data_IF_487474480635
#
_entry.id   IF_487474480635
#
_cell.length_a   1.000
_cell.length_b   1.000
_cell.length_c   1.000
_cell.angle_alpha   90.00
_cell.angle_beta   90.00
_cell.angle_gamma   90.00
#
_symmetry.space_group_name_H-M   'P 1'
#
loop_
_entity.id
_entity.type
_entity.pdbx_description
1 polymer ?
#
# COMPACT_ATOMS: atom_id res chain seq x y z
N UNK A 1 10.36 30.99 -28.81
CA UNK A 1 10.07 30.63 -27.11
C UNK A 1 9.57 29.32 -27.08
N UNK A 2 10.25 28.42 -27.28
CA UNK A 2 9.76 26.88 -26.59
C UNK A 2 9.39 26.67 -24.93
N UNK A 3 8.13 26.55 -24.69
CA UNK A 3 8.21 26.81 -23.10
C UNK A 3 8.43 25.19 -23.07
N UNK A 4 8.93 25.66 -21.39
CA UNK A 4 9.50 23.72 -20.91
C UNK A 4 8.35 23.75 -20.06
N UNK A 5 7.80 22.99 -20.61
CA UNK A 5 6.53 22.21 -19.68
C UNK A 5 7.42 21.84 -18.47
N UNK A 6 7.19 22.33 -17.29
CA UNK A 6 7.76 22.25 -16.26
C UNK A 6 7.40 20.93 -15.35
N UNK A 7 8.09 20.09 -15.63
CA UNK A 7 8.24 18.61 -14.91
C UNK A 7 7.75 18.84 -13.19
N UNK A 8 7.55 20.12 -12.69
CA UNK A 8 7.10 20.03 -11.43
C UNK A 8 5.09 19.49 -11.07
N UNK A 9 4.29 19.64 -11.92
CA UNK A 9 3.32 19.26 -11.79
C UNK A 9 2.97 17.67 -11.59
N UNK A 10 3.70 16.96 -11.82
CA UNK A 10 3.13 15.75 -11.34
C UNK A 10 3.79 15.06 -10.32
N UNK A 11 4.43 16.00 -9.63
CA UNK A 11 5.39 15.47 -8.62
C UNK A 11 4.08 15.69 -7.09
N UNK A 12 3.47 16.90 -7.15
CA UNK A 12 2.54 17.15 -6.18
C UNK A 12 1.33 16.48 -6.24
N UNK A 13 1.10 15.89 -7.35
CA UNK A 13 -0.02 14.69 -7.81
C UNK A 13 0.22 13.61 -6.54
N UNK A 14 1.28 13.29 -6.65
CA UNK A 14 1.83 11.67 -6.19
C UNK A 14 2.03 11.97 -4.69
N UNK A 15 2.42 13.15 -4.38
CA UNK A 15 2.51 13.50 -2.91
C UNK A 15 1.40 13.39 -2.32
N UNK A 16 0.13 14.41 -2.81
CA UNK A 16 -1.37 14.67 -2.30
C UNK A 16 -1.96 12.79 -2.40
N UNK A 17 -1.85 12.12 -3.71
CA UNK A 17 -2.32 11.05 -3.08
C UNK A 17 -1.86 10.11 -2.47
N UNK A 18 -0.67 10.07 -2.19
CA UNK A 18 -0.05 9.37 -0.88
C UNK A 18 -0.15 9.67 0.47
N UNK A 19 -0.67 10.84 0.53
CA UNK A 19 -1.46 11.31 1.53
C UNK A 19 -3.10 10.75 1.95
N UNK A 20 -3.85 10.78 0.60
CA UNK A 20 -5.27 10.25 1.02
C UNK A 20 -4.94 8.68 1.28
N UNK A 21 -4.15 8.02 0.41
CA UNK A 21 -3.78 6.88 0.48
C UNK A 21 -3.29 6.60 2.11
N UNK A 22 -2.50 7.04 2.74
CA UNK A 22 -2.04 7.26 4.08
C UNK A 22 -3.24 7.20 4.92
N UNK A 23 -4.45 8.10 5.09
CA UNK A 23 -5.34 8.53 5.63
C UNK A 23 -6.35 7.23 5.38
N UNK A 24 -6.37 6.67 4.49
CA UNK A 24 -7.60 5.71 4.10
C UNK A 24 -6.90 4.28 4.33
N UNK A 25 -5.85 3.98 4.41
CA UNK A 25 -4.87 2.93 5.72
C UNK A 25 -4.74 3.00 6.60
N UNK A 26 -4.93 4.39 7.51
CA UNK A 26 -4.79 4.64 8.40
C UNK A 26 -6.19 4.05 9.31
N UNK A 27 -6.69 4.66 8.48
CA UNK A 27 -8.67 4.11 9.39
C UNK A 27 -8.90 2.91 8.65
N UNK A 28 -7.93 1.85 8.34
CA UNK A 28 -8.29 0.86 8.26
C UNK A 28 -9.46 0.77 6.54
N UNK A 29 -9.58 1.61 6.11
CA UNK A 29 -10.22 1.62 4.48
C UNK A 29 -9.75 0.71 3.54
N UNK A 30 -9.06 -0.38 3.33
CA UNK A 30 -8.50 -1.26 2.84
C UNK A 30 -9.19 -1.32 1.43
N UNK A 31 -10.19 -1.60 1.42
CA UNK A 31 -10.86 -1.67 -0.07
C UNK A 31 -10.86 -0.12 -0.82
N UNK A 32 -10.98 0.83 -0.11
CA UNK A 32 -11.27 2.13 -0.74
C UNK A 32 -9.88 2.95 -1.47
N UNK A 33 -9.00 1.95 -0.24
CA UNK A 33 -7.42 2.38 -0.87
C UNK A 33 -7.32 2.34 -1.78
N UNK A 34 -7.47 0.58 -2.00
CA UNK A 34 -7.19 -0.16 -3.32
C UNK A 34 -8.59 0.02 -4.65
N UNK A 35 -9.75 1.11 -4.38
CA UNK A 35 -10.01 1.29 -5.30
C UNK A 35 -10.05 2.77 -5.72
N UNK A 36 -9.23 4.00 -5.01
CA UNK A 36 -8.86 4.68 -4.78
C UNK A 36 -7.31 4.67 -5.76
N UNK A 37 -6.32 3.76 -5.81
CA UNK A 37 -4.98 3.57 -6.55
C UNK A 37 -5.63 3.02 -7.66
N UNK A 38 -6.88 2.35 -8.02
CA UNK A 38 -7.16 1.90 -9.33
C UNK A 38 -7.43 2.92 -10.08
N UNK A 39 -8.02 3.97 -9.52
CA UNK A 39 -8.26 5.51 -10.10
C UNK A 39 -7.07 6.55 -10.60
N UNK A 40 -6.44 6.13 -9.54
CA UNK A 40 -5.31 6.87 -9.74
C UNK A 40 -4.53 6.38 -10.66
N UNK A 41 -3.90 4.98 -11.02
CA UNK A 41 -3.59 4.12 -12.29
C UNK A 41 -4.11 5.09 -13.45
N UNK A 42 -5.49 4.81 -13.61
CA UNK A 42 -5.97 5.52 -13.97
C UNK A 42 -6.30 6.72 -15.19
N UNK A 43 -6.19 7.39 -14.18
CA UNK A 43 -6.19 8.69 -14.54
C UNK A 43 -4.48 9.35 -14.61
N UNK A 44 -3.66 9.03 -13.99
CA UNK A 44 -2.05 9.41 -14.13
C UNK A 44 -1.42 8.26 -14.49
N UNK A 45 -1.52 8.17 -15.73
CA UNK A 45 -0.82 7.05 -16.45
C UNK A 45 0.99 7.15 -16.05
N UNK A 46 1.66 6.38 -15.73
CA UNK A 46 2.93 6.56 -15.48
C UNK A 46 3.27 6.71 -14.02
N UNK A 47 2.09 7.28 -13.46
CA UNK A 47 2.83 7.95 -12.00
C UNK A 47 2.97 6.66 -10.92
N UNK A 48 1.82 5.72 -11.04
CA UNK A 48 1.63 4.23 -10.03
C UNK A 48 2.55 3.73 -9.76
N UNK A 49 3.79 3.28 -10.20
CA UNK A 49 4.92 3.50 -9.97
C UNK A 49 5.54 3.75 -8.53
N UNK A 50 5.61 5.09 -8.57
CA UNK A 50 5.92 6.26 -7.06
C UNK A 50 5.16 5.78 -6.07
N UNK A 51 3.78 5.40 -6.46
CA UNK A 51 2.57 5.20 -5.17
C UNK A 51 3.35 3.75 -4.52
N UNK A 52 3.22 3.09 -5.63
CA UNK A 52 3.56 1.49 -5.27
C UNK A 52 4.75 1.40 -4.33
N UNK A 53 5.68 1.84 -4.51
CA UNK A 53 7.08 2.12 -3.84
C UNK A 53 7.00 2.50 -2.63
N UNK A 54 6.01 3.48 -2.29
CA UNK A 54 5.53 4.10 -0.29
C UNK A 54 4.92 2.83 -0.13
N UNK A 55 4.45 1.92 -0.96
CA UNK A 55 2.95 1.41 -0.41
C UNK A 55 3.60 0.04 0.61
N UNK A 56 4.53 -0.32 0.80
CA UNK A 56 4.95 -1.12 1.73
C UNK A 56 4.92 -0.61 3.17
N UNK A 57 6.08 0.74 3.11
CA UNK A 57 6.16 1.15 4.27
C UNK A 57 4.91 2.23 4.84
N UNK A 58 3.60 2.28 4.06
CA UNK A 58 2.50 3.25 4.42
C UNK A 58 1.42 1.41 5.07
N UNK A 59 1.78 0.60 4.77
CA UNK A 59 1.50 -0.65 5.43
C UNK A 59 1.87 -0.77 6.40
N UNK A 60 2.91 -1.21 6.39
CA UNK A 60 3.86 -1.55 7.49
C UNK A 60 3.66 -0.34 8.76
N UNK A 61 3.63 0.66 8.45
CA UNK A 61 3.66 2.01 9.24
C UNK A 61 2.12 1.54 10.29
N UNK A 62 1.06 1.64 9.78
CA UNK A 62 -0.03 1.33 9.71
C UNK A 62 0.10 -0.11 10.66
N UNK A 63 -0.05 -1.16 10.17
CA UNK A 63 -0.04 -2.55 11.23
C UNK A 63 0.74 -2.25 11.95
N UNK A 64 2.08 -1.53 12.24
CA UNK A 64 3.35 -1.91 13.48
C UNK A 64 2.70 -0.73 14.39
N UNK A 65 1.55 0.27 13.91
CA UNK A 65 1.01 1.42 15.19
C UNK A 65 -0.24 0.50 15.78
N UNK A 66 -1.16 -0.11 14.82
CA UNK A 66 -2.17 -0.63 15.52
C UNK A 66 -2.54 -1.98 16.27
N UNK A 67 -0.93 -2.86 15.95
CA UNK A 67 -0.51 -3.91 16.87
C UNK A 67 0.06 -3.97 17.77
N UNK A 68 0.79 -3.09 17.76
CA UNK A 68 2.47 -3.03 18.54
C UNK A 68 3.81 -4.14 18.44
N UNK A 69 3.15 -4.74 17.78
CA UNK A 69 3.70 -6.28 16.91
C UNK A 69 4.98 -6.19 15.89
N UNK A 70 6.38 -5.39 16.51
CA UNK A 70 7.46 -4.95 15.94
C UNK A 70 8.19 -6.35 15.77
N UNK A 71 8.26 -7.31 16.72
CA UNK A 71 9.21 -8.83 16.87
C UNK A 71 8.39 -9.75 15.77
N UNK A 72 7.08 -9.64 15.66
CA UNK A 72 6.30 -10.56 14.74
C UNK A 72 6.44 -10.10 13.36
N UNK A 73 6.28 -8.68 13.33
CA UNK A 73 6.33 -8.06 11.94
C UNK A 73 7.77 -8.17 11.50
N UNK A 74 8.82 -8.56 12.22
CA UNK A 74 9.98 -8.70 11.53
C UNK A 74 10.01 -10.87 11.25
N UNK A 75 9.70 -11.64 12.11
CA UNK A 75 9.86 -12.97 11.69
C UNK A 75 8.56 -12.72 10.63
N UNK A 76 7.96 -12.13 10.26
CA UNK A 76 6.67 -12.10 9.30
C UNK A 76 7.50 -12.04 8.15
N UNK A 77 7.85 -10.75 7.94
CA UNK A 77 9.12 -10.66 7.05
C UNK A 77 10.31 -11.28 6.53
N UNK A 78 10.61 -12.15 7.35
CA UNK A 78 11.98 -12.99 7.46
C UNK A 78 11.00 -14.35 6.63
N UNK A 79 10.15 -14.56 6.81
CA UNK A 79 9.67 -15.96 6.74
C UNK A 79 8.45 -15.99 5.16
N UNK A 80 8.07 -14.45 4.59
CA UNK A 80 7.30 -14.12 3.77
C UNK A 80 8.07 -12.73 2.86
N UNK A 81 9.49 -13.51 2.59
CA UNK A 81 9.96 -12.48 1.73
C UNK A 81 9.84 -11.66 0.46
N UNK A 82 8.70 -11.93 -0.04
CA UNK A 82 8.18 -11.58 -1.20
C UNK A 82 7.03 -10.50 -0.69
N UNK A 83 6.43 -10.67 0.59
CA UNK A 83 5.25 -9.81 0.98
C UNK A 83 4.94 -8.31 0.35
N UNK A 84 6.36 -7.57 0.29
CA UNK A 84 5.94 -6.11 -0.28
C UNK A 84 5.58 -6.11 -1.98
N UNK A 85 5.99 -7.27 -2.44
CA UNK A 85 5.96 -7.47 -4.05
C UNK A 85 4.17 -7.71 -4.46
N UNK A 86 3.81 -9.01 -3.48
CA UNK A 86 2.35 -9.65 -3.63
C UNK A 86 1.44 -8.53 -3.30
N UNK A 87 1.80 -7.64 -2.09
CA UNK A 87 1.32 -6.25 -1.69
C UNK A 87 0.84 -5.21 -2.58
N UNK A 88 2.05 -5.23 -3.26
CA UNK A 88 2.09 -4.27 -4.67
C UNK A 88 1.12 -4.56 -6.10
N UNK A 89 0.89 -6.40 -6.30
CA UNK A 89 0.75 -6.99 -7.14
C UNK A 89 -0.72 -6.38 -7.38
N UNK A 90 -1.19 -6.54 -6.06
CA UNK A 90 -2.82 -6.45 -5.97
C UNK A 90 -3.14 -5.29 -5.44
N UNK A 91 -2.34 -4.02 -5.51
CA UNK A 91 -2.98 -2.90 -5.16
C UNK A 91 -3.95 -2.15 -5.77
N UNK A 92 -3.90 -2.27 -7.05
CA UNK A 92 -5.32 -1.91 -8.00
C UNK A 92 -6.27 -2.79 -7.97
N UNK A 93 -6.12 -4.40 -7.30
CA UNK A 93 -7.43 -4.74 -7.27
C UNK A 93 -8.49 -4.47 -5.33
N UNK A 94 -9.31 -3.49 -5.57
CA UNK A 94 -9.88 -3.50 -4.00
C UNK A 94 -9.93 -4.89 -2.99
N UNK A 95 -10.47 -5.56 -3.49
CA UNK A 95 -10.97 -6.75 -2.56
C UNK A 95 -9.63 -7.61 -2.16
N UNK A 96 -8.77 -7.46 -3.26
CA UNK A 96 -7.41 -8.49 -2.89
C UNK A 96 -6.75 -7.46 -2.06
N UNK A 97 -6.16 -6.37 -2.23
CA UNK A 97 -5.61 -5.35 -1.46
C UNK A 97 -6.20 -5.84 -0.11
N UNK A 98 -7.27 -5.69 0.29
CA UNK A 98 -7.75 -5.15 1.94
C UNK A 98 -7.21 -7.16 2.28
N UNK A 99 -7.91 -7.98 1.57
CA UNK A 99 -7.56 -9.59 1.95
C UNK A 99 -6.10 -9.55 2.10
N UNK A 100 -5.01 -8.65 1.62
CA UNK A 100 -3.36 -8.94 1.44
C UNK A 100 -3.22 -8.54 2.83
N UNK A 101 -3.51 -7.29 2.82
CA UNK A 101 -3.89 -6.45 4.40
C UNK A 101 -3.76 -6.74 5.83
N UNK A 102 -5.10 -7.20 5.47
CA UNK A 102 -5.68 -8.46 6.47
C UNK A 102 -5.47 -9.39 6.83
N UNK A 103 -4.80 -10.07 6.06
CA UNK A 103 -3.62 -11.47 6.50
C UNK A 103 -2.36 -11.27 6.78
N UNK A 104 -2.01 -10.02 6.41
CA UNK A 104 -0.77 -9.80 6.93
C UNK A 104 -0.90 -9.40 8.13
N UNK A 105 -1.92 -8.27 9.04
CA UNK A 105 -2.53 -8.14 10.17
C UNK A 105 -2.70 -9.31 11.13
N UNK A 106 -3.93 -10.62 10.77
CA UNK A 106 -3.69 -11.57 11.19
C UNK A 106 -2.49 -12.20 11.67
N UNK A 107 -1.92 -12.08 11.02
CA UNK A 107 -0.57 -13.06 11.21
C UNK A 107 0.38 -12.35 12.01
N UNK A 108 0.47 -11.08 12.31
CA UNK A 108 1.18 -10.34 13.38
C UNK A 108 0.34 -10.37 14.54
N UNK A 109 -1.01 -10.75 14.58
CA UNK A 109 -1.48 -10.92 15.77
C UNK A 109 -1.48 -12.21 16.69
N UNK A 110 -0.98 -13.32 15.75
CA UNK A 110 -1.10 -14.48 16.02
C UNK A 110 -2.34 -15.15 15.54
N UNK A 111 -2.84 -14.55 14.99
CA UNK A 111 -4.08 -15.50 14.53
C UNK A 111 -3.99 -16.18 12.78
N UNK A 112 -3.41 -17.21 13.04
CA UNK A 112 -3.18 -17.97 11.86
C UNK A 112 -4.38 -18.01 10.51
N UNK A 113 -3.59 -17.16 9.84
CA UNK A 113 -4.86 -17.03 8.20
C UNK A 113 -3.56 -17.25 7.06
N UNK A 114 -3.57 -18.31 7.16
CA UNK A 114 -2.31 -18.64 5.92
C UNK A 114 -3.09 -17.90 4.34
N UNK A 115 -2.16 -17.20 3.28
CA UNK A 115 -2.99 -16.99 2.51
C UNK A 115 -2.97 -18.21 1.66
N UNK A 116 -3.93 -17.81 0.94
CA UNK A 116 -4.19 -19.22 -0.70
C UNK A 116 -2.62 -19.12 -1.60
N UNK A 117 -2.31 -20.09 -1.56
CA UNK A 117 -1.01 -20.60 -2.63
C UNK A 117 -1.55 -20.28 -4.00
#
# INVERSE_FOLDING_TARGET
MTSVETSGAKKPEVVGFIETLTALIGEDRFTAAGAAMADFAKAHPGLMFFVLEALPAKVSDHLLRKTGAASRFTTYTLRHPTWAMELRRVATAPEDFARQVEAIEAALRGSAVEPAA
#
